data_IF_311958295176
#
_entry.id   IF_311958295176
#
_cell.length_a   1.000
_cell.length_b   1.000
_cell.length_c   1.000
_cell.angle_alpha   90.00
_cell.angle_beta   90.00
_cell.angle_gamma   90.00
#
_symmetry.space_group_name_H-M   'P 1'
#
loop_
_entity.id
_entity.type
_entity.pdbx_description
1 polymer ?
#
# COMPACT_ATOMS: atom_id res chain seq x y z
N UNK A 1 -14.79 13.05 -20.88
CA UNK A 1 -14.57 11.83 -21.74
C UNK A 1 -14.03 10.51 -20.59
N UNK A 2 -14.13 11.19 -19.02
CA UNK A 2 -13.50 10.59 -17.70
C UNK A 2 -14.18 9.22 -17.38
N UNK A 3 -15.17 8.59 -18.14
CA UNK A 3 -15.95 7.68 -17.39
C UNK A 3 -14.92 6.11 -17.64
N UNK A 4 -14.01 6.01 -18.96
CA UNK A 4 -13.59 4.92 -19.22
C UNK A 4 -12.16 5.28 -18.80
N UNK A 5 -11.73 6.21 -18.22
CA UNK A 5 -10.29 6.57 -17.66
C UNK A 5 -9.94 6.09 -16.20
N UNK A 6 -10.96 6.05 -15.87
CA UNK A 6 -10.87 5.41 -14.18
C UNK A 6 -11.20 4.15 -14.18
N UNK A 7 -11.90 3.19 -15.08
CA UNK A 7 -12.04 2.30 -15.34
C UNK A 7 -11.11 1.12 -16.14
N UNK A 8 -10.08 1.90 -16.94
CA UNK A 8 -8.61 1.47 -17.00
C UNK A 8 -7.64 1.15 -15.97
N UNK A 9 -7.79 2.40 -15.18
CA UNK A 9 -7.20 2.18 -14.05
C UNK A 9 -7.18 1.48 -13.09
N UNK A 10 -8.71 1.01 -12.47
CA UNK A 10 -9.26 0.19 -11.61
C UNK A 10 -9.08 -0.98 -12.49
N UNK A 11 -8.82 -1.71 -13.54
CA UNK A 11 -8.64 -2.99 -14.08
C UNK A 11 -6.87 -3.12 -14.16
N UNK A 12 -6.20 -2.01 -14.27
CA UNK A 12 -4.56 -2.26 -14.21
C UNK A 12 -4.38 -2.41 -12.91
N UNK A 13 -5.15 -1.76 -11.79
CA UNK A 13 -4.79 -1.77 -10.33
C UNK A 13 -5.12 -2.78 -9.80
N UNK A 14 -6.44 -3.44 -10.02
CA UNK A 14 -6.77 -4.86 -9.93
C UNK A 14 -5.79 -6.26 -10.32
N UNK A 15 -5.21 -5.42 -11.89
CA UNK A 15 -4.17 -6.85 -12.29
C UNK A 15 -3.48 -6.67 -11.48
N UNK A 16 -2.25 -5.45 -11.02
CA UNK A 16 -1.40 -4.96 -9.94
C UNK A 16 -1.63 -5.85 -8.79
N UNK A 17 -2.69 -5.85 -7.87
CA UNK A 17 -2.70 -6.64 -6.91
C UNK A 17 -2.77 -7.90 -6.90
N UNK A 18 -3.55 -8.49 -7.99
CA UNK A 18 -3.11 -10.03 -7.92
C UNK A 18 -2.02 -10.47 -8.50
N UNK A 19 -1.09 -9.37 -9.57
CA UNK A 19 0.45 -10.17 -9.30
C UNK A 19 0.96 -10.01 -8.22
N UNK A 20 1.12 -8.83 -7.45
CA UNK A 20 1.48 -8.75 -6.21
C UNK A 20 1.08 -9.97 -5.36
N UNK A 21 -0.34 -10.15 -5.13
CA UNK A 21 -0.83 -11.46 -3.99
C UNK A 21 -0.03 -13.13 -4.91
N UNK A 22 0.18 -12.90 -5.98
CA UNK A 22 0.99 -14.40 -6.46
C UNK A 22 2.62 -14.11 -6.40
N UNK A 23 3.06 -13.50 -5.58
CA UNK A 23 4.62 -13.02 -5.46
C UNK A 23 4.66 -14.34 -4.30
N UNK A 24 5.79 -15.14 -3.73
CA UNK A 24 5.80 -15.59 -2.30
C UNK A 24 5.67 -14.74 -1.54
N UNK A 25 5.35 -14.71 -0.27
CA UNK A 25 5.56 -13.85 0.96
C UNK A 25 7.36 -13.28 1.21
N UNK A 26 7.28 -12.56 2.47
CA UNK A 26 9.08 -12.22 2.02
C UNK A 26 9.79 -13.23 3.24
N UNK A 27 8.94 -14.30 3.95
CA UNK A 27 9.31 -14.96 4.53
C UNK A 27 9.52 -16.27 4.08
N UNK A 28 9.15 -15.97 2.96
CA UNK A 28 9.31 -17.77 1.95
C UNK A 28 10.18 -17.03 1.19
N UNK A 29 10.24 -15.76 0.45
CA UNK A 29 11.41 -15.80 -0.64
C UNK A 29 12.94 -16.05 -0.06
N UNK A 30 13.45 -16.58 0.98
CA UNK A 30 14.79 -16.33 1.15
C UNK A 30 15.38 -15.33 0.96
N UNK A 31 14.88 -13.63 0.58
CA UNK A 31 15.87 -12.66 0.06
C UNK A 31 16.07 -12.87 -1.26
N UNK A 32 15.17 -13.57 -2.40
CA UNK A 32 15.03 -13.60 -3.34
C UNK A 32 13.67 -12.89 -4.08
N UNK A 33 13.00 -11.85 -3.22
CA UNK A 33 11.45 -11.60 -3.69
C UNK A 33 11.94 -10.86 -4.88
N UNK A 34 11.14 -10.73 -6.31
CA UNK A 34 10.78 -9.65 -7.60
C UNK A 34 10.43 -8.73 -6.60
N UNK A 35 10.37 -8.60 -6.16
CA UNK A 35 9.65 -7.09 -5.82
C UNK A 35 10.39 -5.81 -5.24
N UNK A 36 11.70 -6.63 -4.39
CA UNK A 36 12.66 -6.17 -3.69
C UNK A 36 13.48 -4.80 -4.41
N UNK A 37 14.22 -5.32 -5.99
CA UNK A 37 14.19 -4.09 -6.54
C UNK A 37 13.65 -2.90 -6.73
N UNK A 38 12.16 -3.22 -7.13
CA UNK A 38 11.56 -2.23 -7.34
C UNK A 38 10.45 -1.56 -6.23
N UNK A 39 11.12 -1.66 -5.20
CA UNK A 39 10.42 -1.78 -3.85
C UNK A 39 9.89 -0.04 -3.23
N UNK A 40 10.82 0.78 -3.66
CA UNK A 40 10.81 2.32 -3.59
C UNK A 40 10.16 2.92 -4.58
N UNK A 41 10.25 2.79 -5.86
CA UNK A 41 9.00 3.37 -6.66
C UNK A 41 7.72 2.47 -6.66
N UNK A 42 7.44 0.91 -6.45
CA UNK A 42 6.11 0.64 -6.15
C UNK A 42 5.38 1.16 -5.01
N UNK A 43 6.21 1.60 -3.82
CA UNK A 43 5.28 2.18 -2.50
C UNK A 43 5.16 3.45 -2.71
N UNK A 44 6.16 4.39 -3.62
CA UNK A 44 5.72 4.99 -4.34
C UNK A 44 4.24 5.67 -5.07
N UNK A 45 4.39 4.54 -5.98
CA UNK A 45 3.22 4.40 -6.98
C UNK A 45 2.28 3.69 -6.19
N UNK A 46 2.24 3.28 -5.20
CA UNK A 46 1.08 2.89 -4.04
C UNK A 46 0.37 3.45 -3.50
N UNK A 47 1.30 4.98 -3.03
CA UNK A 47 0.94 5.91 -2.63
C UNK A 47 -0.05 7.05 -3.22
N UNK A 48 0.94 7.54 -4.70
CA UNK A 48 0.02 7.71 -5.24
C UNK A 48 -1.22 7.65 -5.65
N UNK A 49 -1.64 6.06 -6.03
CA UNK A 49 -3.12 5.36 -6.50
C UNK A 49 -3.61 5.43 -4.81
N UNK A 50 -3.48 5.49 -3.73
CA UNK A 50 -4.17 6.11 -2.51
C UNK A 50 -5.34 6.95 -2.74
N UNK A 51 -3.83 8.40 -3.32
CA UNK A 51 -4.84 9.74 -3.16
C UNK A 51 -6.07 9.75 -4.94
N UNK A 52 -6.44 8.69 -5.44
CA UNK A 52 -6.84 8.83 -6.70
C UNK A 52 -8.04 9.15 -6.32
N UNK A 53 -8.90 9.89 -7.35
CA UNK A 53 -10.87 10.63 -6.87
C UNK A 53 -11.34 9.03 -6.94
N UNK A 54 -11.09 8.32 -7.86
CA UNK A 54 -11.72 7.36 -7.82
C UNK A 54 -11.98 6.18 -6.50
N UNK A 55 -12.20 6.12 -5.95
CA UNK A 55 -12.56 5.27 -4.98
C UNK A 55 -12.02 3.86 -4.67
N UNK A 56 -12.96 2.78 -5.98
CA UNK A 56 -12.36 1.69 -6.45
C UNK A 56 -10.98 1.30 -6.59
N UNK A 57 -10.10 2.44 -7.36
CA UNK A 57 -8.75 2.80 -7.36
C UNK A 57 -8.57 2.57 -5.98
N UNK A 58 -8.70 3.70 -5.23
CA UNK A 58 -8.42 3.93 -4.10
C UNK A 58 -8.34 2.73 -3.12
N UNK A 59 -9.33 2.02 -3.18
CA UNK A 59 -10.00 1.23 -2.14
C UNK A 59 -8.71 -0.40 -2.74
N UNK A 60 -8.60 -0.66 -3.81
CA UNK A 60 -7.65 -1.43 -4.47
C UNK A 60 -6.25 -1.16 -4.29
N UNK A 61 -5.99 -0.12 -4.01
CA UNK A 61 -4.66 0.76 -3.55
C UNK A 61 -4.54 0.18 -2.49
N UNK A 62 -5.74 0.37 -1.26
CA UNK A 62 -5.44 0.44 -0.19
C UNK A 62 -4.98 -1.47 -0.05
N UNK A 63 -5.28 -1.94 -0.33
CA UNK A 63 -5.69 -3.52 -0.43
C UNK A 63 -3.88 -4.09 -1.23
N UNK A 64 -3.22 -3.35 -2.02
CA UNK A 64 -2.07 -3.45 -2.44
C UNK A 64 -1.25 -3.13 -1.36
N UNK A 65 -1.32 -2.02 -0.38
CA UNK A 65 -0.63 -1.43 0.83
C UNK A 65 -0.63 -2.62 2.03
N UNK A 66 -1.61 -2.74 1.83
CA UNK A 66 -2.20 -4.17 2.91
C UNK A 66 -1.15 -4.58 2.81
N UNK A 67 -0.95 -5.45 1.78
CA UNK A 67 -0.36 -6.53 1.17
C UNK A 67 1.09 -6.69 1.23
N UNK A 68 1.83 -4.99 1.38
CA UNK A 68 3.38 -4.89 1.49
C UNK A 68 4.25 -5.19 2.55
N UNK A 69 3.56 -5.29 3.65
CA UNK A 69 4.39 -5.58 4.71
C UNK A 69 4.23 -7.16 4.81
N UNK A 70 3.87 -7.79 4.45
CA UNK A 70 4.02 -9.12 4.58
C UNK A 70 4.92 -9.93 3.10
N UNK A 71 4.67 -8.98 1.76
CA UNK A 71 5.13 -9.12 0.40
C UNK A 71 6.92 -8.67 0.74
N UNK A 72 7.30 -7.52 1.12
CA UNK A 72 8.29 -7.34 1.43
C UNK A 72 8.75 -7.40 2.83
N UNK A 73 8.46 -7.56 3.93
CA UNK A 73 8.70 -7.38 5.19
C UNK A 73 9.97 -6.67 5.71
N UNK A 74 10.82 -6.99 6.22
CA UNK A 74 11.50 -5.43 7.06
C UNK A 74 12.75 -4.87 5.65
N UNK A 75 12.15 -4.95 4.45
CA UNK A 75 12.68 -4.32 3.38
C UNK A 75 12.05 -3.24 3.11
N UNK A 76 10.37 -3.19 3.73
CA UNK A 76 9.40 -2.32 3.23
C UNK A 76 10.38 -0.79 4.56
N UNK A 77 10.96 -1.39 5.50
CA UNK A 77 11.38 -0.28 6.43
C UNK A 77 11.25 0.68 6.40
N UNK A 78 12.43 1.43 4.96
CA UNK A 78 12.95 2.84 4.48
C UNK A 78 11.52 3.14 3.53
N UNK A 79 10.38 2.55 3.27
CA UNK A 79 9.82 3.39 2.29
C UNK A 79 8.17 3.34 3.16
N UNK A 80 7.95 3.15 4.41
CA UNK A 80 6.91 3.16 5.72
C UNK A 80 6.38 5.12 5.45
N UNK A 81 7.36 6.07 5.41
CA UNK A 81 6.73 7.32 5.14
C UNK A 81 6.45 7.82 4.09
N UNK A 82 6.89 7.11 3.34
CA UNK A 82 6.23 7.21 1.59
C UNK A 82 4.73 6.99 1.49
N UNK A 83 3.94 5.69 2.30
CA UNK A 83 3.01 5.68 2.94
C UNK A 83 1.90 5.91 3.37
N UNK A 84 3.36 6.23 4.97
CA UNK A 84 2.21 6.90 6.01
C UNK A 84 1.77 8.07 5.46
N UNK A 85 1.70 9.28 4.84
CA UNK A 85 1.13 10.27 4.93
C UNK A 85 -0.08 9.65 3.82
N UNK A 86 0.14 9.64 3.06
CA UNK A 86 -1.22 9.09 2.21
C UNK A 86 -2.72 8.34 3.23
N UNK A 87 -1.85 7.53 4.09
CA UNK A 87 -2.71 5.95 4.79
C UNK A 87 -3.33 7.25 5.74
N UNK A 88 -2.50 8.52 6.64
CA UNK A 88 -3.32 9.63 7.71
C UNK A 88 -4.21 10.41 7.00
N UNK A 89 -3.73 10.82 5.43
CA UNK A 89 -5.29 11.32 4.97
C UNK A 89 -6.44 10.49 4.56
N UNK A 90 -5.82 8.90 4.38
CA UNK A 90 -7.06 8.60 4.19
C UNK A 90 -7.95 7.77 5.40
N UNK A 91 -7.49 8.16 6.25
CA UNK A 91 -7.87 7.84 7.77
C UNK A 91 -8.83 8.98 7.74
N UNK A 92 -8.93 9.83 7.31
CA UNK A 92 -9.81 11.36 7.40
C UNK A 92 -10.72 11.47 5.98
N UNK A 93 -10.83 10.22 5.66
CA UNK A 93 -11.60 10.63 3.70
C UNK A 93 -12.84 10.15 4.48
N UNK A 94 -13.74 11.11 3.75
CA UNK A 94 -15.52 11.20 3.72
C UNK A 94 -16.13 9.80 3.60
N UNK A 95 -15.37 8.74 3.13
CA UNK A 95 -16.00 7.72 2.52
C UNK A 95 -15.75 6.67 3.88
N UNK A 96 -16.07 6.02 4.47
CA UNK A 96 -16.19 5.18 6.18
C UNK A 96 -15.47 4.03 5.56
N UNK A 97 -15.29 2.92 4.65
CA UNK A 97 -15.40 2.01 4.08
C UNK A 97 -13.37 2.09 3.62
N UNK A 98 -13.41 3.62 2.87
CA UNK A 98 -11.90 3.89 2.69
C UNK A 98 -11.33 4.35 3.55
N UNK A 99 -11.91 4.82 4.65
CA UNK A 99 -11.17 4.75 6.45
C UNK A 99 -10.50 3.48 7.09
N UNK A 100 -11.55 2.33 7.07
CA UNK A 100 -11.31 1.30 7.73
C UNK A 100 -10.40 0.71 6.73
N UNK A 101 -10.13 1.05 5.27
CA UNK A 101 -8.89 0.05 5.20
C UNK A 101 -7.81 0.68 5.37
N UNK A 102 -7.92 2.08 5.66
CA UNK A 102 -6.24 2.85 5.85
C UNK A 102 -5.82 2.65 7.32
N UNK A 103 -6.94 2.12 7.92
CA UNK A 103 -6.75 1.88 9.17
C UNK A 103 -5.92 0.55 9.20
N UNK A 104 -6.58 -0.73 8.77
CA UNK A 104 -6.03 -2.06 8.50
C UNK A 104 -4.69 -2.10 7.58
N UNK A 105 -4.31 -1.10 7.07
CA UNK A 105 -3.09 -1.45 6.51
C UNK A 105 -2.09 -0.65 7.61
N UNK A 106 -2.65 0.48 8.22
CA UNK A 106 -1.70 0.77 9.36
C UNK A 106 -1.41 -0.10 10.35
N UNK A 107 -2.47 -0.96 10.93
CA UNK A 107 -2.64 -1.64 11.41
C UNK A 107 -1.39 -2.94 11.19
N UNK A 108 -1.39 -3.20 9.54
CA UNK A 108 -0.74 -4.32 9.20
C UNK A 108 0.95 -3.44 9.37
N UNK A 109 0.76 -2.44 9.15
CA UNK A 109 2.93 -1.77 9.19
C UNK A 109 2.97 -2.20 10.31
N UNK A 110 2.33 -1.82 11.69
CA UNK A 110 2.77 -1.80 13.31
C UNK A 110 3.04 -3.02 13.61
N UNK A 111 2.20 -4.24 12.82
CA UNK A 111 2.05 -5.61 13.24
C UNK A 111 3.77 -6.34 12.68
N UNK A 112 3.91 -5.77 11.46
CA UNK A 112 4.64 -6.91 10.75
C UNK A 112 6.14 -5.89 10.76
N UNK A 113 6.44 -5.15 11.28
CA UNK A 113 7.50 -4.21 11.11
C UNK A 113 8.17 -3.94 12.91
N UNK A 114 9.39 -4.40 12.66
CA UNK A 114 10.14 -5.07 14.13
C UNK A 114 10.03 -3.71 14.86
N UNK A 115 9.58 -2.24 14.41
CA UNK A 115 9.75 -1.06 15.30
C UNK A 115 8.68 -0.20 14.96
N UNK A 116 7.60 -0.17 15.86
CA UNK A 116 6.34 0.25 15.63
C UNK A 116 6.37 1.81 15.53
N UNK A 117 7.98 2.37 16.49
CA UNK A 117 8.23 3.74 17.25
C UNK A 117 8.94 4.75 15.47
N UNK A 118 9.26 3.68 14.47
CA UNK A 118 9.67 3.99 13.52
C UNK A 118 8.51 4.19 12.53
N UNK A 119 7.39 3.79 12.33
CA UNK A 119 5.88 3.76 11.59
C UNK A 119 5.68 4.97 12.05
N UNK A 120 5.46 4.90 13.28
CA UNK A 120 4.87 6.34 14.08
C UNK A 120 5.69 7.64 13.78
N UNK A 121 6.52 7.65 13.75
CA UNK A 121 7.85 8.85 13.71
C UNK A 121 7.41 9.46 12.37
N UNK A 122 7.30 8.34 11.24
CA UNK A 122 7.11 9.15 9.72
C UNK A 122 5.47 9.13 9.51
N UNK A 123 4.88 8.88 10.63
CA UNK A 123 3.25 9.37 10.49
C UNK A 123 3.57 10.95 11.08
N UNK A 124 3.79 11.61 11.73
CA UNK A 124 3.53 13.00 12.48
C UNK A 124 4.50 14.19 11.56
N UNK A 125 4.57 14.08 10.18
CA UNK A 125 5.33 14.91 9.48
C UNK A 125 3.89 15.69 8.17
#
# INVERSE_FOLDING_TARGET
>A
MDAEEWQVRASAVESLQRALEALPDAAAARGASPLLPHLGPFANFASALLDDSNMKVSLTAARIAQALPRKAGRALAPHVGTLGSALVRKMGDAQPLVRQEAMKVTAALLHELPAPSAVLAELHE
#
